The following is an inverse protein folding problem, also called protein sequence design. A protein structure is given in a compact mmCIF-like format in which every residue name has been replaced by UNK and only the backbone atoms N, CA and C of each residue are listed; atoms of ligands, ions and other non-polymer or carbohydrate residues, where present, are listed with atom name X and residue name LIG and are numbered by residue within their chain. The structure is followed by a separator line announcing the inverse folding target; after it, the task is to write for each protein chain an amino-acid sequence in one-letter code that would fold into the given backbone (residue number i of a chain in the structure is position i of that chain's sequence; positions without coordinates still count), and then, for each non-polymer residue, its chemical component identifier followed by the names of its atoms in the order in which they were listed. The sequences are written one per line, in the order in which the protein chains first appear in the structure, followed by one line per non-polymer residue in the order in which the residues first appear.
data_IF_951992281384
#
_entry.id   IF_951992281384
#
_cell.length_a   1.000
_cell.length_b   1.000
_cell.length_c   1.000
_cell.angle_alpha   90.00
_cell.angle_beta   90.00
_cell.angle_gamma   90.00
#
_symmetry.space_group_name_H-M   'P 1'
#
loop_
_entity.id
_entity.type
_entity.pdbx_description
1 polymer ?
#
# COMPACT_ATOMS: atom_id res chain seq x y z
N UNK A 1 -4.21 -3.57 -0.52
CA UNK A 1 -2.46 -4.18 -1.00
C UNK A 1 -1.83 -4.42 -2.72
N UNK A 2 -1.24 -3.79 -3.35
CA UNK A 2 -1.07 -3.69 -4.75
C UNK A 2 0.25 -3.85 -4.87
N UNK A 3 0.56 -4.42 -6.44
CA UNK A 3 2.08 -4.64 -6.06
C UNK A 3 2.45 -3.42 -7.54
N UNK A 4 1.84 -2.99 -8.07
CA UNK A 4 1.62 -2.06 -9.26
C UNK A 4 1.32 -3.37 -10.45
N UNK A 5 1.44 -3.08 -11.76
CA UNK A 5 0.93 -3.76 -13.05
C UNK A 5 1.30 -4.68 -12.92
N UNK A 6 2.56 -5.22 -12.42
CA UNK A 6 2.61 -6.91 -12.99
C UNK A 6 2.76 -7.92 -11.88
N UNK A 7 2.17 -6.84 -10.53
CA UNK A 7 2.43 -7.63 -9.35
C UNK A 7 3.58 -8.23 -8.49
N UNK A 8 2.97 -8.63 -6.66
CA UNK A 8 4.58 -8.33 -6.73
C UNK A 8 4.76 -9.84 -5.66
N UNK A 9 5.40 -11.06 -5.62
CA UNK A 9 5.00 -12.39 -5.46
C UNK A 9 5.91 -12.63 -4.15
N UNK A 10 6.25 -11.08 -3.66
CA UNK A 10 6.63 -11.16 -2.28
C UNK A 10 5.02 -10.95 -1.31
N UNK A 11 4.48 -10.06 -1.84
CA UNK A 11 3.24 -9.70 -1.58
C UNK A 11 2.14 -11.38 -0.84
N UNK A 12 2.33 -11.78 -2.08
CA UNK A 12 1.13 -13.10 -2.10
C UNK A 12 1.67 -13.70 -1.11
N UNK A 13 3.18 -13.55 -0.74
CA UNK A 13 3.68 -14.90 0.29
C UNK A 13 4.02 -14.54 1.48
N UNK A 14 3.81 -13.07 1.78
CA UNK A 14 4.08 -12.60 3.32
C UNK A 14 3.15 -12.14 3.84
N UNK A 15 2.04 -11.34 2.56
CA UNK A 15 1.26 -10.30 3.64
C UNK A 15 -0.05 -11.26 4.12
N UNK A 16 -0.54 -12.34 3.29
CA UNK A 16 -1.71 -13.12 4.13
C UNK A 16 -1.08 -13.48 5.02
N UNK A 17 0.12 -14.14 5.31
CA UNK A 17 0.54 -14.74 6.66
C UNK A 17 0.92 -13.85 7.67
N UNK A 18 0.75 -12.51 6.77
CA UNK A 18 1.48 -11.57 8.24
C UNK A 18 -0.39 -11.08 8.97
N UNK A 19 -1.15 -11.31 8.20
CA UNK A 19 -2.27 -10.85 8.20
C UNK A 19 -3.04 -12.13 9.40
N UNK A 20 -2.86 -13.23 8.97
CA UNK A 20 -3.27 -14.35 9.82
C UNK A 20 -2.57 -14.79 11.09
N UNK A 21 -1.35 -13.74 11.15
CA UNK A 21 -0.43 -13.72 12.70
C UNK A 21 -1.11 -12.81 13.62
N UNK A 22 -1.78 -11.45 12.92
CA UNK A 22 -2.73 -11.21 14.04
C UNK A 22 -4.25 -11.60 15.13
N UNK A 23 -3.95 -11.00 16.22
CA UNK A 23 -5.07 -11.33 16.83
C UNK A 23 -6.42 -11.42 16.46
N UNK A 24 -7.03 -12.36 16.66
CA UNK A 24 -7.85 -12.29 16.02
C UNK A 24 -9.44 -11.61 16.77
N UNK A 25 -9.16 -10.30 17.28
CA UNK A 25 -10.03 -9.03 17.09
C UNK A 25 -9.55 -8.44 16.28
N UNK A 26 -8.16 -8.62 16.01
CA UNK A 26 -7.49 -7.47 14.86
C UNK A 26 -8.26 -8.31 13.61
N UNK A 27 -8.22 -9.49 12.90
CA UNK A 27 -8.93 -9.93 11.79
C UNK A 27 -10.09 -10.25 11.45
N UNK A 28 -11.09 -10.12 12.62
CA UNK A 28 -12.16 -9.63 12.69
C UNK A 28 -13.15 -8.49 11.89
N UNK A 29 -12.00 -7.77 12.12
CA UNK A 29 -11.78 -6.43 11.66
C UNK A 29 -11.21 -5.96 10.19
N UNK A 30 -10.83 -6.87 9.40
CA UNK A 30 -10.31 -6.48 8.58
C UNK A 30 -11.63 -6.44 6.81
N UNK A 31 -11.08 -5.79 6.40
CA UNK A 31 -11.55 -5.88 4.82
C UNK A 31 -10.16 -6.00 3.69
N UNK A 32 -10.22 -6.99 3.24
CA UNK A 32 -9.05 -6.89 2.49
C UNK A 32 -9.13 -6.79 1.20
N UNK A 33 -8.47 -5.74 0.73
CA UNK A 33 -8.48 -5.81 -1.61
C UNK A 33 -7.08 -6.18 -1.34
N UNK A 34 -6.78 -7.39 -2.34
CA UNK A 34 -5.65 -7.41 -2.62
C UNK A 34 -5.26 -7.71 -3.98
N UNK A 35 -4.49 -7.35 -5.24
CA UNK A 35 -4.02 -7.41 -6.03
C UNK A 35 -2.89 -8.26 -6.06
N UNK A 36 -3.38 -9.67 -6.70
CA UNK A 36 -2.15 -10.53 -7.00
C UNK A 36 -2.13 -11.10 -8.11
N UNK A 37 -0.64 -11.82 -8.58
CA UNK A 37 -0.56 -12.11 -9.65
C UNK A 37 -1.77 -13.43 -10.07
N UNK A 38 -1.90 -13.62 -11.41
CA UNK A 38 -2.69 -14.32 -11.99
C UNK A 38 -2.60 -15.75 -11.47
N UNK A 39 -1.28 -16.13 -11.46
CA UNK A 39 -0.43 -17.72 -10.47
C UNK A 39 -0.81 -17.77 -9.07
N UNK A 40 -0.60 -16.72 -8.31
CA UNK A 40 -0.96 -16.78 -6.87
C UNK A 40 -2.33 -16.56 -6.38
N UNK A 41 -3.28 -15.88 -7.17
CA UNK A 41 -4.65 -16.00 -6.64
C UNK A 41 -5.24 -16.78 -6.10
N UNK A 42 -5.43 -17.93 -6.52
CA UNK A 42 -6.22 -19.38 -6.05
C UNK A 42 -5.74 -19.55 -4.83
N UNK A 43 -4.03 -19.46 -4.30
CA UNK A 43 -3.33 -19.49 -3.54
C UNK A 43 -3.74 -18.99 -2.22
N UNK A 44 -4.08 -17.31 -2.98
CA UNK A 44 -3.83 -16.48 -1.55
C UNK A 44 -5.47 -16.43 -1.49
N UNK A 45 -6.35 -16.69 -1.99
CA UNK A 45 -8.18 -17.02 -1.91
C UNK A 45 -7.88 -18.19 -0.99
N UNK A 46 -7.87 -19.21 -1.14
CA UNK A 46 -7.33 -20.23 0.06
C UNK A 46 -7.46 -19.94 1.06
N UNK A 47 -6.12 -19.10 1.41
CA UNK A 47 -5.73 -18.52 2.25
C UNK A 47 -6.16 -17.72 3.42
N UNK A 48 -6.74 -16.86 2.75
CA UNK A 48 -7.77 -15.92 3.58
C UNK A 48 -9.60 -16.44 3.81
N UNK A 49 -9.67 -17.14 2.83
CA UNK A 49 -11.04 -17.82 3.21
C UNK A 49 -10.40 -19.13 4.68
N UNK A 50 -9.64 -19.70 4.26
CA UNK A 50 -9.42 -20.81 5.23
C UNK A 50 -9.28 -20.14 7.10
N UNK A 51 -8.75 -18.85 6.88
CA UNK A 51 -8.63 -18.34 8.24
C UNK A 51 -10.04 -17.13 8.66
N UNK A 52 -10.83 -17.05 7.96
CA UNK A 52 -12.05 -16.36 7.96
C UNK A 52 -11.77 -14.95 8.08
N UNK A 53 -10.49 -14.59 6.96
CA UNK A 53 -10.56 -12.79 6.72
C UNK A 53 -11.20 -12.51 5.47
N UNK A 54 -12.18 -11.36 5.54
CA UNK A 54 -12.79 -11.26 4.40
C UNK A 54 -11.75 -10.27 3.46
N UNK A 55 -11.81 -11.04 2.18
CA UNK A 55 -10.98 -10.79 1.20
C UNK A 55 -11.41 -10.66 -0.09
N UNK A 56 -11.38 -9.47 -0.67
CA UNK A 56 -11.75 -9.48 -2.71
C UNK A 56 -10.15 -9.61 -3.07
N UNK A 57 -9.68 -10.58 -3.60
CA UNK A 57 -8.62 -10.91 -5.02
C UNK A 57 -9.10 -10.97 -6.11
N UNK A 58 -7.97 -10.04 -7.30
CA UNK A 58 -7.99 -9.94 -8.25
C UNK A 58 -6.26 -10.09 -8.95
N UNK A 59 -6.43 -10.34 -10.01
CA UNK A 59 -5.04 -9.70 -10.58
C UNK A 59 -5.17 -8.22 -11.29
N UNK A 60 -6.45 -7.45 -11.41
CA UNK A 60 -6.23 -6.31 -11.83
C UNK A 60 -7.37 -5.63 -11.43
N UNK A 61 -7.85 -4.55 -10.60
CA UNK A 61 -8.77 -3.33 -10.69
C UNK A 61 -8.35 -2.23 -11.44
N UNK A 62 -9.55 -2.52 -12.20
CA UNK A 62 -9.94 -1.22 -12.65
C UNK A 62 -10.53 -0.14 -12.23
N UNK A 63 -10.89 0.31 -10.65
CA UNK A 63 -11.24 0.86 -9.83
C UNK A 63 -10.51 1.21 -8.80
N UNK A 64 -9.00 1.00 -9.21
CA UNK A 64 -8.03 1.72 -8.41
C UNK A 64 -8.22 3.24 -6.91
N UNK A 65 -9.15 4.33 -7.44
CA UNK A 65 -9.36 5.29 -6.84
C UNK A 65 -10.29 5.09 -5.99
N UNK A 66 -11.13 4.57 -6.71
CA UNK A 66 -12.28 4.29 -5.59
C UNK A 66 -12.36 3.74 -4.43
N UNK A 67 -11.17 2.40 -4.55
CA UNK A 67 -10.82 1.47 -3.61
C UNK A 67 -9.52 2.64 -2.55
N UNK A 68 -8.95 3.25 -2.82
CA UNK A 68 -8.15 3.94 -2.32
C UNK A 68 -8.87 5.19 -1.44
N UNK A 69 -10.04 5.64 -2.32
CA UNK A 69 -10.56 6.78 -1.35
C UNK A 69 -11.34 6.21 0.14
N UNK A 70 -11.68 4.65 0.17
CA UNK A 70 -11.90 4.25 0.68
C UNK A 70 -11.07 3.32 2.02
N UNK A 71 -10.06 3.12 1.62
CA UNK A 71 -8.83 2.70 2.56
C UNK A 71 -8.35 3.06 3.42
N UNK A 72 -8.63 2.53 4.60
CA UNK A 72 -7.77 2.83 5.74
C UNK A 72 -6.11 2.84 6.04
N UNK A 73 -5.77 2.03 5.25
CA UNK A 73 -4.40 1.89 4.95
C UNK A 73 -3.64 1.38 3.55
N UNK A 74 -2.67 1.39 3.18
CA UNK A 74 -2.59 0.47 1.81
C UNK A 74 -0.88 0.13 1.75
N UNK A 75 -1.19 -0.88 1.19
CA UNK A 75 0.41 -1.40 1.61
C UNK A 75 0.58 -1.72 -0.16
N UNK A 76 1.74 -0.80 -0.61
CA UNK A 76 2.27 -1.34 -2.19
C UNK A 76 4.06 -0.85 -2.69
N UNK A 77 3.79 -1.55 -3.52
CA UNK A 77 5.47 -0.60 -3.90
C UNK A 77 5.42 1.06 -4.30
N UNK A 78 6.41 1.54 -4.30
CA UNK A 78 6.50 3.06 -4.11
C UNK A 78 7.05 3.32 -5.60
N UNK A 79 6.59 2.71 -6.86
CA UNK A 79 6.55 3.34 -8.26
C UNK A 79 5.56 4.85 -7.63
N UNK A 80 6.26 5.86 -8.66
CA UNK A 80 6.40 7.45 -8.81
C UNK A 80 4.71 7.55 -9.18
N UNK A 81 3.66 7.09 -9.86
CA UNK A 81 2.52 7.05 -9.83
C UNK A 81 1.42 6.56 -8.68
N UNK A 82 2.08 5.98 -8.14
CA UNK A 82 1.47 5.16 -6.93
C UNK A 82 1.87 6.05 -5.67
N UNK A 83 2.85 6.57 -5.67
CA UNK A 83 2.99 7.62 -4.57
C UNK A 83 2.43 8.87 -4.66
N UNK A 84 2.55 9.27 -5.78
CA UNK A 84 1.42 10.36 -6.03
C UNK A 84 0.18 10.24 -5.89
N UNK A 85 -0.68 9.17 -6.73
CA UNK A 85 -2.41 8.83 -6.23
C UNK A 85 -2.56 8.63 -4.64
N UNK A 86 -1.59 7.84 -3.67
CA UNK A 86 -1.60 7.89 -2.55
C UNK A 86 -1.51 9.11 -1.65
N UNK A 87 -0.89 10.36 -2.06
CA UNK A 87 -0.38 11.48 -1.86
C UNK A 87 -1.47 12.37 -1.91
N UNK A 88 -2.36 12.60 -2.92
CA UNK A 88 -3.86 12.98 -3.86
C UNK A 88 -4.82 12.62 -2.70
N UNK A 89 -4.93 11.00 -2.81
CA UNK A 89 -5.99 10.23 -2.06
C UNK A 89 -5.83 10.72 -0.15
N UNK A 90 -4.83 11.05 -0.05
CA UNK A 90 -4.53 11.39 1.45
C UNK A 90 -4.39 9.73 2.45
N UNK A 91 -3.87 8.83 1.74
CA UNK A 91 -3.60 7.79 2.64
C UNK A 91 -2.50 6.97 3.06
N UNK A 92 -2.60 7.03 4.23
CA UNK A 92 -1.25 5.90 4.72
C UNK A 92 -1.01 4.66 4.40
N UNK A 93 0.26 4.58 4.25
CA UNK A 93 0.59 3.53 3.25
C UNK A 93 1.75 2.93 4.62
N UNK A 94 2.12 1.64 3.66
CA UNK A 94 3.53 0.95 4.01
C UNK A 94 3.97 0.65 2.41
N UNK A 95 4.97 1.05 2.31
CA UNK A 95 5.35 1.01 1.14
C UNK A 95 6.84 0.41 1.29
N UNK A 96 6.79 -0.60 0.13
CA UNK A 96 7.68 -1.70 -0.15
C UNK A 96 8.69 -1.54 -1.48
N UNK A 97 9.33 -0.36 -1.34
CA UNK A 97 10.04 -0.14 -2.91
C UNK A 97 11.05 -1.36 -2.94
N UNK A 98 10.61 -1.57 -4.53
CA UNK A 98 11.30 -3.15 -5.52
C UNK A 98 12.56 -3.06 -5.41
N UNK A 99 13.40 -4.05 -4.63
CA UNK A 99 14.60 -3.96 -4.61
C UNK A 99 15.62 -4.18 -5.86
N UNK A 100 15.14 -4.58 -6.89
CA UNK A 100 16.13 -4.06 -8.35
C UNK A 100 15.61 -2.77 -9.22
N UNK A 101 14.79 -1.75 -8.12
CA UNK A 101 14.40 -0.68 -9.41
C UNK A 101 15.76 -0.08 -9.50
N UNK A 102 15.91 0.33 -10.54
CA UNK A 102 16.64 0.91 -11.56
C UNK A 102 17.01 2.56 -10.67
N UNK A 103 18.56 2.27 -10.14
CA UNK A 103 18.80 3.72 -9.41
C UNK A 103 18.04 4.04 -8.18
N UNK A 104 17.83 3.12 -7.24
CA UNK A 104 17.06 2.72 -6.58
C UNK A 104 16.04 4.08 -6.49
N UNK A 105 14.90 4.06 -7.60
CA UNK A 105 14.55 5.11 -7.76
C UNK A 105 12.83 5.06 -6.61
N UNK A 106 12.88 3.89 -6.33
CA UNK A 106 11.51 3.35 -5.38
C UNK A 106 12.05 4.02 -4.29
N UNK A 107 12.81 3.56 -3.59
CA UNK A 107 12.88 4.11 -2.14
C UNK A 107 13.33 5.91 -2.26
N UNK A 108 13.78 6.39 -3.13
CA UNK A 108 13.90 7.92 -3.24
C UNK A 108 12.10 8.38 -3.25
N UNK A 109 11.21 7.12 -4.27
CA UNK A 109 10.04 7.89 -4.18
C UNK A 109 9.30 7.79 -2.55
N UNK A 110 9.48 6.84 -2.00
CA UNK A 110 8.93 5.98 -0.70
C UNK A 110 9.15 7.66 0.11
N UNK A 111 10.35 7.86 0.13
CA UNK A 111 11.20 8.84 1.13
C UNK A 111 10.35 10.22 1.20
N UNK A 112 9.47 10.36 0.20
CA UNK A 112 8.45 11.68 -0.04
C UNK A 112 7.48 11.43 1.18
N UNK A 113 6.69 10.36 0.73
CA UNK A 113 5.90 10.56 2.07
C UNK A 113 6.46 9.93 3.30
N UNK A 114 7.53 9.65 3.40
CA UNK A 114 8.02 8.92 4.61
C UNK A 114 8.63 9.95 5.37
N UNK A 115 9.25 10.97 5.03
CA UNK A 115 9.86 12.14 5.42
C UNK A 115 8.65 13.51 5.86
N UNK A 116 7.71 13.17 5.19
CA UNK A 116 6.51 13.97 5.88
C UNK A 116 5.58 13.35 6.65
N UNK A 117 5.86 12.09 6.91
CA UNK A 117 4.77 11.23 7.89
C UNK A 117 3.98 10.52 7.37
N UNK A 118 3.60 10.45 6.15
CA UNK A 118 2.23 10.01 5.55
C UNK A 118 2.62 8.46 5.04
N UNK A 119 3.54 7.82 5.45
CA UNK A 119 3.83 6.51 5.16
C UNK A 119 4.99 5.99 5.73
N UNK A 120 4.89 4.72 5.81
CA UNK A 120 5.84 3.98 6.76
C UNK A 120 6.82 2.85 5.70
N UNK A 121 8.29 3.08 5.48
CA UNK A 121 8.63 2.08 4.40
C UNK A 121 9.50 1.22 5.10
N UNK A 122 8.93 -0.15 4.34
CA UNK A 122 9.72 -1.63 5.01
C UNK A 122 10.11 -2.32 3.29
N UNK A 123 11.75 -2.27 3.64
CA UNK A 123 12.55 -2.54 2.59
C UNK A 123 11.86 -4.18 2.20
N UNK A 124 11.90 -4.85 0.89
CA UNK A 124 11.32 -6.14 0.80
C UNK A 124 12.37 -6.89 1.66
N UNK A 125 13.43 -7.11 1.74
CA UNK A 125 14.07 -8.20 2.72
C UNK A 125 13.84 -7.90 3.60
N UNK A 126 12.81 -7.08 4.89
CA UNK A 126 12.97 -6.69 5.90
C UNK A 126 11.21 -6.82 5.71
N UNK A 127 10.59 -6.96 4.68
CA UNK A 127 9.24 -7.62 5.28
C UNK A 127 9.10 -9.01 5.76
N UNK A 128 9.37 -9.25 6.84
CA UNK A 128 8.49 -10.27 6.99
C UNK A 128 7.56 -10.93 7.85
N UNK A 129 7.21 -12.07 8.00
CA UNK A 129 5.66 -12.47 8.71
C UNK A 129 5.27 -11.54 10.19
N UNK A 130 6.57 -11.89 10.83
CA UNK A 130 6.55 -11.09 11.93
C UNK A 130 6.23 -9.21 12.38
N UNK A 131 7.41 -8.99 11.56
CA UNK A 131 7.76 -7.18 11.53
C UNK A 131 6.28 -7.27 10.79
N UNK A 132 5.98 -7.42 9.75
CA UNK A 132 4.82 -7.01 9.00
C UNK A 132 3.31 -6.93 10.08
N UNK A 133 3.30 -8.13 10.45
CA UNK A 133 2.31 -8.43 11.76
C UNK A 133 2.20 -7.55 12.67
N UNK A 134 3.12 -7.15 13.32
CA UNK A 134 3.53 -6.14 14.88
C UNK A 134 3.47 -4.74 14.32
N UNK A 135 3.83 -4.43 12.96
CA UNK A 135 3.59 -3.31 12.57
C UNK A 135 2.03 -2.97 12.40
N UNK A 136 1.38 -3.66 11.92
CA UNK A 136 -0.62 -3.57 11.45
C UNK A 136 -0.95 -3.84 12.71
N UNK A 137 -0.52 -4.77 13.60
CA UNK A 137 -1.03 -4.48 14.72
C UNK A 137 -1.35 -3.20 15.71
N UNK A 138 -0.17 -2.85 15.58
CA UNK A 138 0.54 -1.37 16.37
C UNK A 138 -0.20 -0.18 15.51
N UNK A 139 -0.65 -0.14 14.14
CA UNK A 139 -1.42 0.89 13.55
C UNK A 139 -2.68 0.41 13.61
N UNK A 140 -3.64 -0.96 14.17
CA UNK A 140 -5.19 -0.85 14.17
C UNK A 140 -5.31 -0.85 15.96
N UNK A 141 -4.07 -0.48 16.80
CA UNK A 141 -4.32 -0.49 18.26
C UNK A 141 -4.34 1.47 18.68
N UNK A 142 -3.35 2.38 17.81
CA UNK A 142 -3.37 3.66 17.92
C UNK A 142 -3.92 3.92 16.56
N UNK A 143 -5.12 4.04 16.15
CA UNK A 143 -5.70 4.85 14.82
C UNK A 143 -5.53 6.30 14.45
N UNK A 144 -4.80 7.27 15.72
CA UNK A 144 -4.45 8.62 15.38
C UNK A 144 -2.40 8.55 14.56
N UNK A 145 -2.52 7.38 14.46
CA UNK A 145 -1.14 7.38 13.78
C UNK A 145 -1.81 7.23 12.07
N UNK A 146 -2.79 6.89 12.19
CA UNK A 146 -3.31 6.09 10.51
C UNK A 146 -3.63 7.87 10.48
N UNK A 147 -4.91 8.58 11.02
CA UNK A 147 -5.12 9.88 10.49
C UNK A 147 -4.07 11.00 10.92
N UNK A 148 -2.81 10.63 11.34
CA UNK A 148 -1.75 11.61 11.36
C UNK A 148 -0.96 11.12 10.24
N UNK A 149 -1.13 10.35 9.92
CA UNK A 149 -0.02 9.75 8.29
C UNK A 149 -1.27 10.26 7.08
N UNK A 150 -2.59 10.07 7.62
CA UNK A 150 -3.56 10.90 6.19
C UNK A 150 -3.28 12.25 5.92
N UNK A 151 -3.70 12.76 7.24
CA UNK A 151 -3.68 14.14 6.78
C UNK A 151 -1.64 14.99 6.15
N UNK A 152 -1.03 14.09 6.76
CA UNK A 152 0.56 14.01 5.83
C UNK A 152 0.93 13.71 4.57
N UNK A 153 -0.08 12.55 4.83
CA UNK A 153 -0.13 12.64 2.93
C UNK A 153 -0.60 13.23 2.12
N UNK A 154 -2.14 13.25 2.28
CA UNK A 154 -2.46 14.82 1.76
C UNK A 154 -1.69 16.21 1.42
N UNK A 155 -0.89 16.51 2.50
CA UNK A 155 -0.25 17.59 2.22
C UNK A 155 0.89 17.83 1.41
N UNK A 156 0.94 16.61 0.60
CA UNK A 156 2.22 16.57 -0.65
C UNK A 156 1.52 16.00 -1.68
N UNK A 157 0.07 15.65 -1.78
CA UNK A 157 -0.96 15.11 -2.60
C UNK A 157 -1.12 17.28 -3.66
N UNK A 158 -0.65 17.06 -4.68
CA UNK A 158 -0.76 18.40 -5.93
C UNK A 158 -2.13 17.63 -6.77
N UNK A 159 -3.58 17.74 -6.96
CA UNK A 159 -4.69 17.49 -7.48
C UNK A 159 -4.85 17.71 -8.84
N UNK A 160 -3.48 19.46 -9.10
CA UNK A 160 -3.81 20.12 -10.07
C UNK A 160 -2.23 19.81 -11.26
N UNK A 161 -1.37 18.66 -10.62
CA UNK A 161 -0.11 18.95 -10.86
C UNK A 161 -0.32 18.50 -12.67
N UNK A 162 -1.28 18.03 -13.10
CA UNK A 162 -1.01 18.35 -14.43
C UNK A 162 -1.64 19.46 -15.51
N UNK A 163 -2.33 20.35 -14.84
CA UNK A 163 -2.58 21.78 -15.12
C UNK A 163 -1.14 22.13 -14.88
N UNK A 164 -0.95 22.41 -14.14
CA UNK A 164 0.56 23.20 -13.72
C UNK A 164 1.41 22.24 -14.76
N UNK A 165 1.52 21.90 -15.10
CA UNK A 165 2.44 21.32 -16.24
C UNK A 165 2.57 21.87 -17.45
N UNK A 166 0.77 21.76 -17.92
CA UNK A 166 0.72 22.17 -19.04
C UNK A 166 0.91 24.08 -19.00
N UNK A 167 0.67 24.67 -17.95
CA UNK A 167 0.60 25.91 -17.73
C UNK A 167 2.58 26.05 -18.17
N UNK A 168 3.16 25.90 -17.81
CA UNK A 168 4.73 25.10 -17.85
C UNK A 168 5.57 25.19 -19.56
N UNK A 169 4.26 24.46 -19.71
CA UNK A 169 4.29 24.11 -21.49
C UNK A 169 4.27 25.41 -22.46
N UNK A 170 3.17 25.57 -22.07
CA UNK A 170 2.37 26.94 -22.43
C UNK A 170 2.97 28.18 -22.69
N UNK A 171 4.07 28.41 -21.48
CA UNK A 171 4.81 29.30 -21.12
C UNK A 171 6.35 29.41 -22.03
N UNK A 172 6.49 27.98 -22.49
CA UNK A 172 7.72 28.09 -23.18
C UNK A 172 7.73 28.69 -24.50
#
# INVERSE_FOLDING_TARGET
IFGGSQGASGFSNVIPHALMALPKSHRQRLSVVQQCRQADLEFVQRLYVKNDIQAETASFFDDLPNRLATAHLVIARSGAGTVSELAVAGRPSVLVPYPHATDDHQTRNAEVLRSAGGAWVLPEAEMTVERLSQHLAKLMDQPDLLKNAAKAAHGRGNPDAAGLLADVVEAL
#
